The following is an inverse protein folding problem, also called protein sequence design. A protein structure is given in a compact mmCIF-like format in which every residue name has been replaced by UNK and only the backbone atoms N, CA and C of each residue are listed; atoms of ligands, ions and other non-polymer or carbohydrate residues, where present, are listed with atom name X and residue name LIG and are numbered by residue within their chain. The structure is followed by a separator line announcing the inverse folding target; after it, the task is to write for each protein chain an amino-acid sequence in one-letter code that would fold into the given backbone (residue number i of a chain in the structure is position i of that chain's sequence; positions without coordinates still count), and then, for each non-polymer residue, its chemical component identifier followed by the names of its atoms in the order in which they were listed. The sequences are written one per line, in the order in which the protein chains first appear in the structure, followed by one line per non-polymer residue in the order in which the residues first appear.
data_IF_718404668700
#
_entry.id   IF_718404668700
#
_cell.length_a   1.000
_cell.length_b   1.000
_cell.length_c   1.000
_cell.angle_alpha   90.00
_cell.angle_beta   90.00
_cell.angle_gamma   90.00
#
_symmetry.space_group_name_H-M   'P 1'
#
loop_
_entity.id
_entity.type
_entity.pdbx_description
1 polymer ?
#
# COMPACT_ATOMS: atom_id res chain seq x y z
N UNK A 1 -0.52 -17.73 42.78
CA UNK A 1 -0.37 -17.35 41.22
C UNK A 1 -0.59 -16.55 40.17
N UNK A 2 -0.87 -15.30 40.88
CA UNK A 2 -1.44 -14.10 40.30
C UNK A 2 -1.54 -13.80 38.77
N UNK A 3 -2.97 -13.88 38.37
CA UNK A 3 -3.48 -13.35 36.99
C UNK A 3 -3.65 -12.04 36.82
N UNK A 4 -2.88 -11.07 36.45
CA UNK A 4 -3.09 -9.89 35.68
C UNK A 4 -3.28 -9.85 34.67
N UNK A 5 -4.05 -10.13 33.51
CA UNK A 5 -4.13 -9.13 32.43
C UNK A 5 -3.67 -7.41 31.80
N UNK A 6 -3.37 -7.61 30.68
CA UNK A 6 -3.66 -5.77 30.37
C UNK A 6 -2.75 -4.69 30.41
N UNK A 7 -1.70 -4.52 30.21
CA UNK A 7 -1.58 -3.20 28.98
C UNK A 7 -1.94 -3.04 27.92
N UNK A 8 -3.65 -3.24 27.58
CA UNK A 8 -3.56 -2.73 26.17
C UNK A 8 -2.65 -1.11 26.10
N UNK A 9 -2.49 -0.72 25.95
CA UNK A 9 -1.61 0.49 26.06
C UNK A 9 -2.23 1.47 24.04
N UNK A 10 -3.49 1.89 24.41
CA UNK A 10 -4.33 2.78 23.98
C UNK A 10 -3.40 3.77 24.05
N UNK A 11 -2.26 4.06 22.95
CA UNK A 11 -1.94 5.08 22.79
C UNK A 11 -2.93 5.46 21.55
N UNK A 12 -4.04 6.58 21.82
CA UNK A 12 -4.40 7.35 20.76
C UNK A 12 -3.75 8.52 21.58
N UNK A 13 -2.68 9.13 20.18
CA UNK A 13 -2.57 10.22 20.28
C UNK A 13 -0.68 10.60 19.94
N UNK A 14 -0.61 9.73 18.48
CA UNK A 14 0.79 10.27 17.93
C UNK A 14 1.00 9.10 16.87
N UNK A 15 0.30 9.17 15.90
CA UNK A 15 0.46 8.18 14.58
C UNK A 15 1.47 8.19 14.23
N UNK A 16 2.32 9.16 14.00
CA UNK A 16 3.78 8.99 13.39
C UNK A 16 4.78 8.32 14.10
N UNK A 17 4.56 8.54 15.75
CA UNK A 17 5.30 7.50 16.73
C UNK A 17 5.06 6.23 16.77
N UNK A 18 4.11 5.20 16.28
CA UNK A 18 3.13 4.26 16.50
C UNK A 18 4.06 3.06 16.16
N UNK A 19 4.36 3.47 14.10
CA UNK A 19 4.79 2.49 13.37
C UNK A 19 6.12 2.85 13.50
N UNK A 20 7.00 3.78 14.19
CA UNK A 20 8.48 3.75 14.42
C UNK A 20 8.83 2.75 15.64
N UNK A 21 8.14 2.89 16.84
CA UNK A 21 7.75 2.46 17.59
C UNK A 21 8.30 0.51 17.25
N UNK A 22 6.87 0.12 16.41
CA UNK A 22 6.65 -1.23 15.89
C UNK A 22 8.20 -1.83 15.34
N UNK A 23 8.45 -0.93 14.67
CA UNK A 23 9.56 -1.20 13.57
C UNK A 23 10.96 -1.13 14.57
N UNK A 24 11.54 -0.75 15.55
CA UNK A 24 12.17 -0.31 16.11
C UNK A 24 12.27 -2.15 17.34
N UNK A 25 11.25 -1.94 18.08
CA UNK A 25 11.20 -3.30 18.89
C UNK A 25 10.89 -4.30 17.77
N UNK A 26 11.19 -4.74 16.73
CA UNK A 26 10.83 -5.90 15.88
C UNK A 26 8.91 -6.17 15.75
N UNK A 27 8.23 -5.71 16.42
CA UNK A 27 6.43 -6.15 16.27
C UNK A 27 6.49 -6.32 15.14
N UNK A 28 6.95 -6.72 13.90
CA UNK A 28 5.91 -6.64 12.15
C UNK A 28 5.01 -7.48 12.38
N UNK A 29 4.59 -8.40 13.30
CA UNK A 29 3.02 -8.40 12.90
C UNK A 29 2.28 -7.07 12.91
N UNK A 30 2.37 -6.49 14.71
CA UNK A 30 1.87 -5.59 14.66
C UNK A 30 2.30 -4.19 13.73
N UNK A 31 3.40 -4.17 13.48
CA UNK A 31 3.24 -3.02 12.24
C UNK A 31 2.88 -3.61 11.38
N UNK A 32 2.65 -4.70 10.51
CA UNK A 32 1.70 -4.91 9.45
C UNK A 32 0.60 -4.60 9.22
N UNK A 33 -0.67 -5.28 10.60
CA UNK A 33 -1.81 -4.48 10.78
C UNK A 33 -2.02 -3.11 11.01
N UNK A 34 -0.99 -2.16 11.47
CA UNK A 34 -1.17 -0.84 11.38
C UNK A 34 -0.96 -0.43 9.97
N UNK A 35 -0.19 -0.54 9.33
CA UNK A 35 -0.20 -0.65 7.78
C UNK A 35 -1.06 -0.56 6.81
N UNK A 36 -1.70 -1.90 7.04
CA UNK A 36 -3.02 -2.35 6.17
C UNK A 36 -4.25 -1.28 6.61
N UNK A 37 -3.96 -0.06 7.87
CA UNK A 37 -5.31 0.55 8.03
C UNK A 37 -5.04 1.50 6.88
N UNK A 38 -6.66 2.05 6.45
CA UNK A 38 -6.99 2.50 5.46
C UNK A 38 -6.47 4.29 5.35
N UNK A 39 -6.19 4.79 6.77
CA UNK A 39 -5.60 6.33 6.73
C UNK A 39 -4.20 6.04 6.56
N UNK A 40 -3.73 5.07 6.42
CA UNK A 40 -1.74 4.72 6.22
C UNK A 40 -1.41 4.86 4.68
N UNK A 41 -1.45 6.01 4.19
CA UNK A 41 -0.27 6.76 2.60
C UNK A 41 0.24 5.78 2.25
N UNK A 42 0.57 5.82 1.10
CA UNK A 42 1.77 5.29 0.59
C UNK A 42 3.46 5.71 0.83
N UNK A 43 3.53 6.76 1.51
CA UNK A 43 4.44 7.24 2.00
C UNK A 43 5.05 6.38 3.22
N UNK A 44 4.52 5.77 4.27
CA UNK A 44 4.85 5.21 5.04
C UNK A 44 5.04 3.74 4.96
N UNK A 45 3.56 3.41 4.10
CA UNK A 45 3.76 2.02 3.45
C UNK A 45 5.67 1.66 2.44
N UNK A 46 5.70 2.80 1.76
CA UNK A 46 7.43 2.83 1.14
C UNK A 46 8.23 2.73 2.41
N UNK A 47 8.43 3.41 3.69
CA UNK A 47 9.19 3.33 3.94
C UNK A 47 9.31 2.34 5.04
N UNK A 48 8.57 1.05 4.97
CA UNK A 48 8.79 -0.06 5.73
C UNK A 48 8.79 -1.51 4.46
N UNK A 49 8.65 -0.91 3.61
CA UNK A 49 8.49 -1.86 2.13
C UNK A 49 9.83 -3.07 2.32
N UNK A 50 10.79 -2.76 2.31
CA UNK A 50 12.31 -3.66 2.14
C UNK A 50 11.87 -5.08 3.44
N UNK A 51 11.24 -4.14 4.46
CA UNK A 51 11.71 -4.95 5.64
C UNK A 51 9.89 -6.01 5.56
N UNK A 52 9.23 -5.47 5.54
CA UNK A 52 7.82 -5.83 5.22
C UNK A 52 7.55 -6.77 4.17
N UNK A 53 8.03 -6.56 3.00
CA UNK A 53 7.92 -7.13 1.36
C UNK A 53 8.56 -8.71 1.76
N UNK A 54 9.32 -9.23 2.83
CA UNK A 54 10.22 -10.30 2.84
C UNK A 54 9.44 -10.90 3.59
N UNK A 55 8.66 -10.53 4.99
CA UNK A 55 7.72 -11.32 5.65
C UNK A 55 6.11 -11.32 5.43
N UNK A 56 5.87 -10.35 4.77
CA UNK A 56 4.03 -10.16 4.11
C UNK A 56 3.93 -9.84 3.00
N UNK A 57 4.53 -10.53 2.00
CA UNK A 57 4.61 -9.67 0.47
C UNK A 57 3.17 -9.65 -0.33
N UNK A 58 2.36 -10.49 0.07
CA UNK A 58 0.79 -10.61 -0.35
C UNK A 58 0.24 -9.56 0.06
N UNK A 59 0.42 -9.41 1.62
CA UNK A 59 -0.92 -8.58 2.40
C UNK A 59 -0.17 -7.13 2.09
N UNK A 60 0.72 -7.24 1.77
CA UNK A 60 1.88 -5.75 1.31
C UNK A 60 1.77 -5.06 -0.12
N UNK A 61 1.60 -6.05 -0.69
CA UNK A 61 0.66 -6.05 -2.53
C UNK A 61 -0.63 -5.73 -2.49
N UNK A 62 -1.41 -6.13 -1.60
CA UNK A 62 -2.92 -5.77 -2.06
C UNK A 62 -2.59 -4.26 -0.90
N UNK A 63 -2.15 -3.93 0.09
CA UNK A 63 -2.37 -2.45 0.73
C UNK A 63 -1.66 -1.92 -0.47
N UNK A 64 -0.63 -1.67 -1.33
CA UNK A 64 -0.78 -1.37 -2.46
C UNK A 64 -1.59 -1.02 -3.59
N UNK A 65 -2.14 -2.36 -3.70
CA UNK A 65 -3.47 -2.11 -4.65
C UNK A 65 -4.65 -1.01 -4.48
N UNK A 66 -4.67 -1.56 -2.88
CA UNK A 66 -5.65 -0.98 -1.82
C UNK A 66 -6.05 0.76 -2.60
N UNK A 67 -4.51 1.02 -1.87
CA UNK A 67 -4.00 3.03 -2.01
C UNK A 67 -4.19 3.49 -3.29
N UNK A 68 -3.98 2.60 -4.24
CA UNK A 68 -3.57 3.28 -6.19
C UNK A 68 -5.34 3.13 -6.47
N UNK A 69 -6.15 2.25 -5.89
CA UNK A 69 -7.25 2.00 -6.76
C UNK A 69 -8.60 2.98 -5.89
N UNK A 70 -8.10 3.47 -5.02
CA UNK A 70 -8.66 4.87 -3.70
C UNK A 70 -7.86 6.05 -4.92
N UNK A 71 -6.37 6.07 -5.17
CA UNK A 71 -6.36 7.46 -5.56
C UNK A 71 -6.76 7.71 -6.67
N UNK A 72 -6.52 6.54 -7.89
CA UNK A 72 -7.34 6.95 -9.25
C UNK A 72 -8.51 7.47 -9.35
N UNK A 73 -9.82 6.86 -8.29
CA UNK A 73 -11.12 7.36 -8.40
C UNK A 73 -11.14 9.40 -8.13
N UNK A 74 -10.38 9.77 -7.68
CA UNK A 74 -10.13 11.35 -7.56
C UNK A 74 -9.25 11.66 -8.51
N UNK A 75 -8.03 11.29 -8.66
CA UNK A 75 -6.96 11.95 -9.56
C UNK A 75 -7.57 11.79 -11.06
N UNK A 76 -7.21 13.05 -11.70
CA UNK A 76 -7.25 13.44 -12.77
C UNK A 76 -6.24 14.43 -13.74
N UNK A 77 -4.77 14.44 -12.88
CA UNK A 77 -3.96 14.93 -14.23
C UNK A 77 -2.75 14.05 -14.14
N UNK A 78 -2.03 14.58 -15.08
CA UNK A 78 -1.40 13.11 -15.54
C UNK A 78 0.21 13.37 -14.51
N UNK A 79 0.64 14.18 -13.61
CA UNK A 79 1.89 13.91 -12.86
C UNK A 79 1.36 12.47 -11.47
N UNK A 80 0.18 12.62 -11.12
CA UNK A 80 -0.58 12.18 -9.99
C UNK A 80 -0.42 10.52 -11.40
N UNK A 81 -0.67 10.27 -12.35
CA UNK A 81 -0.91 8.72 -13.06
C UNK A 81 0.13 8.41 -13.01
N UNK A 82 1.08 9.57 -13.31
CA UNK A 82 2.39 8.82 -13.60
C UNK A 82 3.13 8.18 -12.32
N UNK A 83 2.70 8.93 -10.99
CA UNK A 83 2.91 8.55 -9.77
C UNK A 83 2.51 7.41 -9.30
N UNK A 84 1.23 6.82 -9.79
CA UNK A 84 0.50 5.77 -10.05
C UNK A 84 1.05 4.46 -10.53
N UNK A 85 1.13 4.91 -11.39
CA UNK A 85 2.12 3.61 -12.82
C UNK A 85 2.99 3.47 -12.12
N UNK A 86 4.07 4.34 -11.54
CA UNK A 86 5.07 3.77 -10.99
C UNK A 86 4.85 2.66 -9.63
N UNK A 87 4.08 3.10 -9.34
CA UNK A 87 3.41 1.65 -7.68
C UNK A 87 3.16 0.73 -8.80
N UNK A 88 2.04 0.68 -9.93
CA UNK A 88 1.88 -0.70 -10.37
C UNK A 88 3.09 -1.00 -10.98
N UNK A 89 4.15 -0.47 -11.10
CA UNK A 89 5.46 -1.06 -12.17
C UNK A 89 6.54 -1.83 -10.48
N UNK A 90 6.39 -0.95 -9.29
CA UNK A 90 6.85 -1.67 -8.57
C UNK A 90 6.06 -3.10 -7.86
N UNK A 91 4.97 -3.02 -8.09
CA UNK A 91 4.15 -3.98 -7.47
C UNK A 91 4.07 -5.47 -9.03
N UNK A 92 4.73 -5.48 -9.55
CA UNK A 92 5.50 -6.21 -10.75
C UNK A 92 6.48 -7.23 -10.08
N UNK A 93 7.42 -6.43 -9.15
CA UNK A 93 8.30 -7.14 -8.47
C UNK A 93 7.98 -7.98 -7.36
N UNK A 94 7.02 -7.94 -7.07
CA UNK A 94 6.48 -8.77 -5.66
C UNK A 94 5.84 -10.49 -6.48
N UNK A 95 6.01 -11.26 -5.10
CA UNK A 95 5.13 -12.76 -5.92
C UNK A 95 3.79 -12.85 -6.29
N UNK A 96 3.27 -12.91 -6.98
CA UNK A 96 2.09 -12.69 -7.50
C UNK A 96 1.49 -11.26 -8.04
N UNK A 97 2.92 -10.21 -8.32
CA UNK A 97 2.71 -8.78 -9.26
C UNK A 97 1.86 -8.66 -10.03
N UNK A 98 2.85 -9.50 -10.95
CA UNK A 98 2.02 -9.63 -12.01
C UNK A 98 0.49 -9.50 -12.53
N UNK A 99 0.08 -10.41 -12.10
CA UNK A 99 -1.53 -11.35 -11.98
C UNK A 99 -2.54 -10.16 -11.74
N UNK A 100 -1.94 -9.11 -10.11
CA UNK A 100 -2.86 -8.93 -9.97
C UNK A 100 -2.51 -6.97 -10.43
N UNK A 101 -1.75 -6.55 -11.18
CA UNK A 101 -1.32 -5.26 -11.83
C UNK A 101 -2.02 -5.60 -13.45
N UNK A 102 -1.81 -6.89 -14.04
CA UNK A 102 -2.23 -6.76 -14.89
C UNK A 102 -3.64 -6.88 -15.00
N UNK A 103 -5.05 -7.44 -13.80
CA UNK A 103 -6.17 -7.48 -13.70
C UNK A 103 -6.40 -5.72 -13.66
N UNK A 104 -5.68 -5.29 -12.75
CA UNK A 104 -6.17 -3.68 -12.50
C UNK A 104 -5.65 -3.07 -13.73
N UNK A 105 -5.01 -3.40 -14.22
CA UNK A 105 -4.45 -2.49 -16.09
C UNK A 105 -5.50 -2.65 -16.78
N UNK A 106 -6.37 -4.22 -16.83
CA UNK A 106 -7.08 -4.38 -18.06
C UNK A 106 -8.85 -3.28 -17.05
N UNK A 107 -8.86 -4.25 -16.12
CA UNK A 107 -9.86 -3.01 -15.08
C UNK A 107 -9.70 -1.51 -15.61
N UNK A 108 -8.89 -1.01 -15.67
CA UNK A 108 -8.94 0.28 -15.56
C UNK A 108 -8.90 1.03 -17.10
N UNK A 109 -8.35 0.22 -18.14
CA UNK A 109 -8.41 0.26 -19.61
C UNK A 109 -9.74 0.23 -20.39
N UNK A 110 -10.81 -0.46 -19.10
CA UNK A 110 -11.93 -0.51 -19.66
C UNK A 110 -13.26 0.63 -19.19
N UNK A 111 -12.73 0.86 -17.46
CA UNK A 111 -13.29 1.58 -16.80
C UNK A 111 -13.22 3.82 -16.91
N UNK A 112 -12.00 3.69 -17.66
CA UNK A 112 -11.10 5.12 -17.76
C UNK A 112 -10.73 5.13 -18.84
N UNK A 113 -11.62 4.33 -19.93
CA UNK A 113 -11.04 4.94 -21.65
C UNK A 113 -11.27 6.29 -21.96
N UNK A 114 -11.93 7.13 -21.48
CA UNK A 114 -11.96 8.50 -22.00
C UNK A 114 -10.59 9.08 -21.24
N UNK A 115 -9.97 8.65 -20.13
CA UNK A 115 -8.70 9.38 -19.42
C UNK A 115 -7.85 9.17 -20.19
N UNK A 116 -7.34 9.80 -22.05
CA UNK A 116 -6.23 9.30 -22.12
C UNK A 116 -5.06 9.97 -22.35
N UNK A 117 -5.13 10.82 -21.37
CA UNK A 117 -3.37 10.69 -20.57
C UNK A 117 -3.41 9.47 -19.60
N UNK A 118 -4.08 8.65 -18.99
CA UNK A 118 -3.96 7.66 -18.00
C UNK A 118 -3.72 6.70 -19.09
N UNK A 119 -4.51 6.06 -19.73
CA UNK A 119 -4.18 5.36 -20.96
C UNK A 119 -3.00 5.21 -21.33
N UNK A 120 -2.48 6.46 -21.69
CA UNK A 120 -1.12 6.79 -22.28
C UNK A 120 0.01 6.34 -21.13
N UNK A 121 -0.19 6.56 -19.96
CA UNK A 121 0.69 6.13 -18.98
C UNK A 121 0.94 5.08 -18.99
N UNK A 122 -0.24 3.89 -18.79
CA UNK A 122 -0.32 2.72 -18.40
C UNK A 122 0.30 2.00 -19.81
N UNK A 123 0.53 2.44 -20.91
CA UNK A 123 1.50 1.83 -21.92
C UNK A 123 2.82 0.99 -21.51
N UNK A 124 3.79 1.44 -20.79
CA UNK A 124 4.64 1.45 -20.12
C UNK A 124 4.48 -0.05 -18.91
N UNK A 125 3.29 -0.03 -19.02
CA UNK A 125 2.99 -1.70 -18.15
C UNK A 125 2.98 -2.67 -18.73
#
# INVERSE_FOLDING_TARGET
MACTKGKVFELKSCSSILHKFYYIEKLYDRLMSYIEQDRVGIYTVDLYEKTLKKLYPERLLKKYANIINDEIKIVSDRKKYKQIIKVLVKMKGYVGGDEVVDKIASEWRNKYKRRKALIDEMKIL
#
